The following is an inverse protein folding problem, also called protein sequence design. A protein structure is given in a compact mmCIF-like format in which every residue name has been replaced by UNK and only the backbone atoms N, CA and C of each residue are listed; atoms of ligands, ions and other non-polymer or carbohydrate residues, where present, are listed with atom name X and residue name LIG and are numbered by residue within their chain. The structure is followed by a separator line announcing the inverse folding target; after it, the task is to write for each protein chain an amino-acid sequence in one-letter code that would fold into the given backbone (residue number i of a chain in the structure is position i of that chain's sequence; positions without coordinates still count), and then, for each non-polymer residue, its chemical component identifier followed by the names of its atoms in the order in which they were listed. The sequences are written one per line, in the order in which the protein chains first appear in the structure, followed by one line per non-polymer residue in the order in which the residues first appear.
data_IF_084536961281
#
_entry.id   IF_084536961281
#
_cell.length_a   1.000
_cell.length_b   1.000
_cell.length_c   1.000
_cell.angle_alpha   90.00
_cell.angle_beta   90.00
_cell.angle_gamma   90.00
#
_symmetry.space_group_name_H-M   'P 1'
#
loop_
_entity.id
_entity.type
_entity.pdbx_description
1 polymer ?
#
# COMPACT_ATOMS: atom_id res chain seq x y z
N UNK A 1 -11.20 10.88 -4.06
CA UNK A 1 -9.90 11.35 -3.42
C UNK A 1 -10.13 10.33 -2.16
N UNK A 2 -9.07 9.59 -1.70
CA UNK A 2 -8.48 7.95 -1.39
C UNK A 2 -9.62 8.12 0.04
N UNK A 3 -9.48 9.42 0.89
CA UNK A 3 -9.77 9.01 2.24
C UNK A 3 -12.11 8.96 1.90
N UNK A 4 -12.44 9.30 1.47
CA UNK A 4 -13.86 9.28 1.07
C UNK A 4 -14.32 8.11 0.06
N UNK A 5 -13.08 6.91 -0.31
CA UNK A 5 -13.27 5.91 -0.23
C UNK A 5 -12.61 4.51 0.46
N UNK A 6 -12.35 5.19 1.74
CA UNK A 6 -11.86 4.16 2.35
C UNK A 6 -10.31 3.21 2.09
N UNK A 7 -9.88 3.92 1.08
CA UNK A 7 -8.50 3.81 0.60
C UNK A 7 -7.23 4.33 1.60
N UNK A 8 -6.84 3.10 2.45
CA UNK A 8 -5.43 3.48 3.38
C UNK A 8 -4.59 4.64 2.65
N UNK A 9 -4.40 5.16 3.58
CA UNK A 9 -2.86 5.67 3.46
C UNK A 9 -1.90 5.08 3.90
N UNK A 10 -0.86 4.99 3.05
CA UNK A 10 0.66 4.30 4.25
C UNK A 10 1.34 5.45 3.94
N UNK A 11 1.72 5.93 4.75
CA UNK A 11 3.58 6.85 3.88
C UNK A 11 4.81 6.28 4.47
N UNK A 12 5.14 6.02 2.98
CA UNK A 12 6.98 5.84 3.12
C UNK A 12 7.33 6.29 2.26
N UNK A 13 8.20 7.54 2.58
CA UNK A 13 8.46 8.45 1.72
C UNK A 13 9.81 7.77 0.76
N UNK A 14 10.82 7.00 1.18
CA UNK A 14 11.72 6.39 0.63
C UNK A 14 11.05 5.26 -0.51
N UNK A 15 10.52 4.55 -0.04
CA UNK A 15 9.36 3.44 -1.39
C UNK A 15 8.68 4.41 -2.32
N UNK A 16 8.01 5.26 -1.95
CA UNK A 16 6.60 6.39 -2.94
C UNK A 16 8.06 6.66 -3.78
N UNK A 17 9.58 7.77 -3.15
CA UNK A 17 9.97 8.07 -4.14
C UNK A 17 10.74 7.16 -5.25
N UNK A 18 11.43 5.97 -4.61
CA UNK A 18 11.82 5.09 -5.64
C UNK A 18 10.66 4.62 -6.91
N UNK A 19 9.12 4.43 -6.24
CA UNK A 19 8.32 3.75 -7.27
C UNK A 19 7.59 5.13 -7.91
N UNK A 20 8.17 6.55 -7.87
CA UNK A 20 7.58 7.29 -8.90
C UNK A 20 8.73 7.75 -9.71
N UNK A 21 10.16 7.38 -9.52
CA UNK A 21 11.49 7.10 -10.49
C UNK A 21 11.78 5.95 -11.40
N UNK A 22 11.41 5.12 -10.86
CA UNK A 22 10.93 3.87 -11.37
C UNK A 22 10.62 3.17 -12.20
N UNK A 23 8.64 3.54 -11.57
CA UNK A 23 7.76 2.99 -12.28
C UNK A 23 6.88 3.95 -13.34
N UNK A 24 6.24 3.38 -14.12
CA UNK A 24 5.56 3.61 -14.92
C UNK A 24 4.14 3.66 -14.62
N UNK A 25 2.83 4.07 -14.85
CA UNK A 25 1.61 3.99 -14.54
C UNK A 25 1.02 2.61 -16.03
N UNK A 26 0.79 1.40 -14.96
CA UNK A 26 0.31 0.43 -15.79
C UNK A 26 1.81 -0.70 -15.88
N UNK A 27 2.89 -0.26 -15.61
CA UNK A 27 3.78 -1.22 -15.48
C UNK A 27 4.45 -2.18 -14.08
N UNK A 28 4.61 -3.50 -14.25
CA UNK A 28 5.20 -4.18 -13.55
C UNK A 28 6.19 -3.58 -12.39
N UNK A 29 6.32 -3.64 -10.97
CA UNK A 29 7.00 -3.44 -9.74
C UNK A 29 8.67 -3.48 -10.62
N UNK A 30 9.29 -3.10 -10.25
CA UNK A 30 11.15 -4.13 -10.49
C UNK A 30 11.18 -4.64 -9.34
N UNK A 31 11.96 -5.64 -9.58
CA UNK A 31 12.26 -7.02 -8.28
C UNK A 31 13.24 -6.40 -7.38
N UNK A 32 13.76 -5.14 -7.58
CA UNK A 32 14.19 -4.53 -6.56
C UNK A 32 13.39 -4.21 -5.23
N UNK A 33 12.20 -3.55 -5.58
CA UNK A 33 11.33 -3.41 -4.61
C UNK A 33 10.28 -3.94 -4.50
N UNK A 34 10.46 -5.28 -4.80
CA UNK A 34 9.35 -6.63 -4.13
C UNK A 34 9.33 -6.32 -2.68
N UNK A 35 10.40 -6.55 -2.07
CA UNK A 35 10.18 -6.53 -0.62
C UNK A 35 9.53 -5.67 0.36
N UNK A 36 9.76 -4.37 -0.08
CA UNK A 36 9.38 -2.95 0.26
C UNK A 36 7.80 -3.01 -0.26
N UNK A 37 7.19 -3.16 -1.23
CA UNK A 37 5.63 -3.23 -1.69
C UNK A 37 5.30 -4.25 -0.76
N UNK A 38 5.61 -5.71 -0.98
CA UNK A 38 5.04 -6.77 -0.50
C UNK A 38 4.98 -6.44 1.18
N UNK A 39 5.90 -5.48 2.02
CA UNK A 39 5.80 -5.34 3.53
C UNK A 39 4.37 -4.26 3.57
N UNK A 40 4.16 -3.37 2.67
CA UNK A 40 2.83 -2.27 2.58
C UNK A 40 1.87 -3.47 2.66
N UNK A 41 1.72 -3.84 1.31
CA UNK A 41 0.75 -5.07 1.20
C UNK A 41 0.12 -5.93 2.41
N UNK A 42 1.24 -6.15 3.01
CA UNK A 42 1.12 -7.22 4.33
C UNK A 42 0.56 -6.15 5.68
N UNK A 43 1.02 -5.15 5.70
CA UNK A 43 0.40 -4.07 6.53
C UNK A 43 -0.87 -3.56 6.31
N UNK A 44 -1.75 -3.43 5.37
CA UNK A 44 -2.88 -3.70 4.86
C UNK A 44 -4.07 -4.56 4.69
N UNK A 45 -3.06 -5.94 4.60
CA UNK A 45 -3.94 -6.85 4.69
C UNK A 45 -4.22 -7.20 6.78
N UNK A 46 -3.35 -6.80 7.26
CA UNK A 46 -3.07 -7.04 8.39
C UNK A 46 -4.61 -5.74 9.22
N UNK A 47 -4.41 -4.48 8.42
CA UNK A 47 -5.01 -3.41 8.83
C UNK A 47 -6.86 -3.75 8.69
N UNK A 48 -6.90 -4.66 7.55
CA UNK A 48 -8.11 -4.87 6.61
C UNK A 48 -8.84 -6.34 7.54
N UNK A 49 -8.04 -7.35 8.08
CA UNK A 49 -8.42 -8.33 8.98
C UNK A 49 -8.57 -7.91 10.32
N UNK A 50 -7.99 -6.53 11.13
CA UNK A 50 -8.99 -5.68 12.18
C UNK A 50 -10.31 -5.26 12.04
N UNK A 51 -10.04 -4.27 10.88
CA UNK A 51 -11.80 -3.63 10.14
C UNK A 51 -12.52 -4.59 10.36
N UNK A 52 -12.59 -6.04 10.11
CA UNK A 52 -14.21 -6.59 10.13
C UNK A 52 -14.43 -6.73 11.31
N UNK A 53 -14.03 -6.84 12.43
CA UNK A 53 -14.00 -6.50 13.67
C UNK A 53 -14.82 -5.38 14.35
N UNK A 54 -14.79 -4.50 13.31
CA UNK A 54 -15.41 -2.92 13.75
C UNK A 54 -16.30 -2.59 13.45
N UNK A 55 -17.18 -3.62 12.11
CA UNK A 55 -18.21 -3.10 11.29
C UNK A 55 -19.19 -4.50 11.86
N UNK A 56 -19.34 -5.27 13.06
CA UNK A 56 -19.73 -6.02 13.77
C UNK A 56 -20.29 -5.03 15.44
N UNK A 57 -19.86 -4.29 15.94
CA UNK A 57 -20.25 -3.50 16.95
C UNK A 57 -21.05 -2.10 16.26
#
# INVERSE_FOLDING_TARGET
MAEKHDIPIVENKELAQSLYSLVEIGQEIPPALYQAVAGVLAYVYKLKGNRQNFSSL
#
